data_IF_219222295941
#
_entry.id   IF_219222295941
#
_cell.length_a   1.000
_cell.length_b   1.000
_cell.length_c   1.000
_cell.angle_alpha   90.00
_cell.angle_beta   90.00
_cell.angle_gamma   90.00
#
_symmetry.space_group_name_H-M   'P 1'
#
loop_
_entity.id
_entity.type
_entity.pdbx_description
1 polymer ?
#
# COMPACT_ATOMS: atom_id res chain seq x y z
N UNK A 1 -14.17 -0.84 11.12
CA UNK A 1 -13.05 -0.67 11.27
C UNK A 1 -12.35 -1.29 12.85
N UNK A 2 -11.05 -1.34 12.83
CA UNK A 2 -10.54 -1.37 14.30
C UNK A 2 -10.68 -2.49 15.22
N UNK A 3 -11.34 -3.73 14.70
CA UNK A 3 -11.14 -5.18 15.03
C UNK A 3 -10.74 -5.77 13.91
N UNK A 4 -10.26 -7.08 13.96
CA UNK A 4 -9.35 -7.64 12.86
C UNK A 4 -10.61 -8.72 12.79
N UNK A 5 -11.39 -8.29 11.24
CA UNK A 5 -12.60 -9.28 10.87
C UNK A 5 -12.29 -9.18 9.58
N UNK A 6 -12.65 -10.35 8.77
CA UNK A 6 -13.10 -10.89 7.64
C UNK A 6 -13.89 -11.02 6.71
N UNK A 7 -14.62 -10.83 5.42
CA UNK A 7 -16.15 -11.11 5.19
C UNK A 7 -15.80 -11.74 4.12
N UNK A 8 -16.66 -13.27 3.90
CA UNK A 8 -16.47 -13.90 2.49
C UNK A 8 -17.96 -13.85 1.87
N UNK A 9 -18.21 -13.04 1.07
CA UNK A 9 -19.36 -13.47 0.66
C UNK A 9 -19.63 -13.48 -1.19
N UNK A 10 -20.51 -13.56 -1.64
CA UNK A 10 -20.59 -14.31 -2.44
C UNK A 10 -21.87 -14.65 -3.40
N UNK A 11 -22.05 -14.64 -5.04
CA UNK A 11 -23.62 -15.56 -5.26
C UNK A 11 -23.95 -16.63 -4.42
N UNK A 12 -25.36 -17.22 -4.07
CA UNK A 12 -25.21 -18.30 -3.80
C UNK A 12 -24.81 -19.69 -3.99
N UNK A 13 -24.67 -19.82 -5.35
CA UNK A 13 -24.12 -20.86 -5.75
C UNK A 13 -22.47 -21.22 -5.79
N UNK A 14 -22.20 -19.99 -5.25
CA UNK A 14 -20.49 -20.29 -4.93
C UNK A 14 -20.79 -20.53 -3.48
N UNK A 15 -21.70 -19.78 -2.36
CA UNK A 15 -21.28 -19.95 -0.79
C UNK A 15 -22.07 -21.17 -0.89
N UNK A 16 -21.49 -22.47 -0.75
CA UNK A 16 -21.95 -23.37 -0.64
C UNK A 16 -22.23 -23.73 0.81
N UNK A 17 -23.01 -23.21 1.39
CA UNK A 17 -23.62 -23.82 2.52
C UNK A 17 -23.55 -25.08 3.19
N UNK A 18 -24.41 -25.48 4.07
CA UNK A 18 -24.89 -26.87 4.57
C UNK A 18 -25.74 -27.01 3.19
N UNK A 19 -26.02 -28.15 2.93
CA UNK A 19 -27.11 -29.04 1.95
C UNK A 19 -27.02 -30.07 2.01
N UNK A 20 -28.38 -30.21 2.93
CA UNK A 20 -28.78 -31.87 3.46
C UNK A 20 -28.77 -32.79 2.75
N UNK A 21 -29.15 -33.16 1.22
CA UNK A 21 -28.61 -34.02 0.25
C UNK A 21 -27.43 -33.91 -0.30
N UNK A 22 -26.93 -33.03 0.39
CA UNK A 22 -25.16 -33.71 -0.31
C UNK A 22 -24.08 -32.53 1.12
N UNK A 23 -23.82 -33.26 1.97
CA UNK A 23 -23.09 -32.83 3.25
C UNK A 23 -21.81 -32.71 2.91
N UNK A 24 -20.97 -33.26 2.16
CA UNK A 24 -19.62 -33.26 1.90
C UNK A 24 -19.34 -32.11 1.03
N UNK A 25 -20.69 -31.24 0.24
CA UNK A 25 -20.40 -30.20 -0.20
C UNK A 25 -20.82 -28.82 0.89
N UNK A 26 -19.90 -28.97 1.50
CA UNK A 26 -19.77 -27.92 2.72
C UNK A 26 -18.44 -26.75 2.14
N UNK A 27 -19.11 -25.56 2.18
CA UNK A 27 -17.71 -24.45 2.37
C UNK A 27 -17.28 -24.44 3.85
N UNK A 28 -16.14 -25.09 4.24
CA UNK A 28 -15.22 -24.72 5.65
C UNK A 28 -15.17 -23.45 5.82
N UNK A 29 -15.62 -22.62 6.68
CA UNK A 29 -14.76 -21.36 7.09
C UNK A 29 -14.70 -22.30 8.33
N UNK A 30 -12.96 -22.28 8.64
CA UNK A 30 -12.55 -22.65 10.10
C UNK A 30 -11.74 -21.52 10.44
N UNK A 31 -11.68 -21.64 12.00
CA UNK A 31 -10.67 -20.71 12.76
C UNK A 31 -11.64 -20.53 13.99
N UNK A 32 -10.39 -20.87 15.31
CA UNK A 32 -10.91 -20.15 16.67
C UNK A 32 -11.80 -19.32 17.20
N UNK A 33 -11.96 -18.29 15.78
CA UNK A 33 -12.48 -16.92 16.45
C UNK A 33 -13.62 -16.55 14.82
N UNK A 34 -13.47 -17.94 14.43
CA UNK A 34 -14.88 -17.01 13.57
C UNK A 34 -16.06 -16.78 14.29
N UNK A 35 -16.28 -16.09 13.55
CA UNK A 35 -17.50 -15.69 14.03
C UNK A 35 -17.79 -15.08 15.34
N UNK A 36 -16.69 -14.78 16.29
CA UNK A 36 -16.15 -14.19 17.39
C UNK A 36 -17.34 -13.37 17.81
N UNK A 37 -18.15 -12.82 18.84
CA UNK A 37 -19.65 -12.66 19.63
C UNK A 37 -19.31 -11.39 19.21
N UNK A 38 -18.08 -10.33 20.01
CA UNK A 38 -17.35 -9.01 20.09
C UNK A 38 -17.59 -8.60 18.30
N UNK A 39 -16.48 -9.34 17.72
CA UNK A 39 -16.89 -9.04 16.49
C UNK A 39 -17.99 -8.55 15.61
N UNK A 40 -18.64 -9.87 15.78
CA UNK A 40 -19.94 -9.83 14.92
C UNK A 40 -21.33 -8.50 15.50
N UNK A 41 -20.73 -8.05 16.74
CA UNK A 41 -21.76 -7.25 16.75
C UNK A 41 -21.23 -6.00 16.89
N UNK A 42 -19.87 -5.46 16.85
CA UNK A 42 -19.51 -4.11 16.26
C UNK A 42 -19.24 -4.48 14.52
N UNK A 43 -19.46 -5.54 14.22
CA UNK A 43 -19.72 -5.61 12.52
C UNK A 43 -21.31 -4.93 12.62
N UNK A 44 -22.12 -5.51 13.34
CA UNK A 44 -23.50 -5.07 13.44
C UNK A 44 -23.87 -3.43 13.17
N UNK A 45 -23.48 -3.29 14.26
CA UNK A 45 -23.22 -1.58 14.26
C UNK A 45 -22.46 -0.90 13.64
N UNK A 46 -21.36 -1.35 13.05
CA UNK A 46 -20.55 -0.80 11.99
C UNK A 46 -21.55 -0.55 10.11
N UNK A 47 -22.21 -1.59 9.79
CA UNK A 47 -23.21 -1.87 9.20
C UNK A 47 -24.73 -1.10 9.52
N UNK A 48 -25.03 -1.13 10.53
CA UNK A 48 -26.37 0.06 10.83
C UNK A 48 -26.10 1.31 10.37
N UNK A 49 -24.56 1.70 10.59
CA UNK A 49 -24.31 3.16 10.57
C UNK A 49 -23.88 3.34 9.61
N UNK A 50 -23.36 2.63 8.63
CA UNK A 50 -23.47 2.43 7.08
C UNK A 50 -24.53 3.05 5.72
N UNK A 51 -25.88 2.50 6.55
CA UNK A 51 -27.15 2.48 6.13
C UNK A 51 -27.83 3.83 6.69
N UNK A 52 -27.21 4.56 7.42
CA UNK A 52 -27.13 6.14 7.46
C UNK A 52 -27.47 7.28 6.39
N UNK A 53 -28.45 7.87 5.92
CA UNK A 53 -28.29 8.89 4.80
C UNK A 53 -26.60 9.77 4.69
N UNK A 54 -26.62 10.04 6.10
CA UNK A 54 -25.30 11.12 5.59
C UNK A 54 -23.62 9.85 5.55
N UNK A 55 -24.16 8.94 6.06
CA UNK A 55 -22.29 8.16 5.28
C UNK A 55 -22.60 7.49 4.14
N UNK A 56 -24.24 7.61 3.51
CA UNK A 56 -24.34 7.34 2.50
C UNK A 56 -23.87 7.96 1.13
N UNK A 57 -24.05 9.64 1.72
CA UNK A 57 -23.28 10.37 0.84
C UNK A 57 -21.85 10.88 1.30
N UNK A 58 -21.45 10.22 2.08
CA UNK A 58 -20.35 10.92 2.37
C UNK A 58 -19.57 9.92 1.71
N UNK A 59 -19.67 8.28 1.31
CA UNK A 59 -19.98 7.57 0.37
C UNK A 59 -19.39 7.65 -1.29
N UNK A 60 -20.84 8.19 -1.52
CA UNK A 60 -21.39 8.84 -3.29
C UNK A 60 -20.18 9.87 -3.45
N UNK A 61 -19.79 10.56 -2.50
CA UNK A 61 -18.65 11.67 -2.69
C UNK A 61 -17.40 11.71 -2.94
N UNK A 62 -16.80 10.18 -2.50
CA UNK A 62 -15.58 9.73 -2.33
C UNK A 62 -14.48 9.48 -3.64
N UNK A 63 -15.42 8.48 -4.61
CA UNK A 63 -14.67 8.51 -5.44
C UNK A 63 -13.91 9.74 -6.72
N UNK A 64 -14.73 10.98 -6.43
CA UNK A 64 -14.72 12.44 -7.28
C UNK A 64 -13.41 12.92 -6.22
N UNK A 65 -13.15 13.03 -4.72
CA UNK A 65 -12.50 13.56 -4.01
C UNK A 65 -11.05 13.17 -4.20
N UNK A 66 -11.24 11.92 -3.92
CA UNK A 66 -10.15 11.08 -4.14
C UNK A 66 -9.37 11.11 -5.41
N UNK A 67 -10.02 11.18 -6.79
CA UNK A 67 -9.16 11.14 -7.60
C UNK A 67 -8.93 13.07 -8.12
N UNK A 68 -9.65 13.57 -7.49
CA UNK A 68 -8.92 15.00 -7.03
C UNK A 68 -7.66 15.47 -6.18
N UNK A 69 -7.71 14.35 -5.30
CA UNK A 69 -6.32 14.60 -4.36
C UNK A 69 -5.32 13.73 -4.98
N UNK A 70 -5.70 12.78 -5.69
CA UNK A 70 -4.62 12.06 -6.33
C UNK A 70 -4.08 12.50 -7.90
N UNK A 71 -4.71 13.36 -8.46
CA UNK A 71 -3.95 14.30 -9.47
C UNK A 71 -3.58 15.68 -8.96
N UNK A 72 -3.82 15.94 -7.49
CA UNK A 72 -3.00 17.31 -6.83
C UNK A 72 -2.00 16.58 -6.66
N UNK A 73 -1.49 15.65 -5.61
CA UNK A 73 -0.60 14.74 -5.08
C UNK A 73 0.23 14.38 -6.43
N UNK A 74 0.05 13.92 -7.50
CA UNK A 74 1.11 13.49 -8.40
C UNK A 74 1.51 14.70 -9.52
N UNK A 75 0.73 15.67 -9.51
CA UNK A 75 0.93 16.97 -10.05
C UNK A 75 2.31 17.94 -9.37
N UNK A 76 2.04 17.75 -8.00
CA UNK A 76 3.08 18.16 -7.14
C UNK A 76 4.33 17.11 -6.91
N UNK A 77 4.27 16.27 -6.79
CA UNK A 77 5.64 14.91 -7.35
C UNK A 77 5.87 15.36 -8.71
N UNK A 78 5.32 15.56 -9.72
CA UNK A 78 6.01 15.81 -11.06
C UNK A 78 6.71 17.17 -10.93
N UNK A 79 5.60 17.93 -10.66
CA UNK A 79 6.60 19.40 -10.52
C UNK A 79 7.95 19.44 -9.36
N UNK A 80 7.82 18.82 -8.18
CA UNK A 80 9.35 18.67 -7.40
C UNK A 80 10.09 17.52 -8.82
N UNK A 81 10.03 17.10 -9.42
CA UNK A 81 10.61 16.29 -10.23
C UNK A 81 10.92 14.84 -9.68
N UNK A 82 10.23 14.30 -8.73
CA UNK A 82 10.22 13.39 -8.06
C UNK A 82 9.86 11.59 -9.10
N UNK A 83 10.70 11.15 -9.01
CA UNK A 83 10.47 10.07 -9.82
C UNK A 83 9.77 8.53 -9.10
N UNK A 84 8.69 9.01 -8.37
CA UNK A 84 7.42 8.51 -7.99
C UNK A 84 6.20 9.06 -8.28
N UNK A 85 5.05 8.17 -8.54
CA UNK A 85 3.60 8.65 -8.43
C UNK A 85 3.03 7.62 -7.66
N UNK A 86 1.59 7.76 -7.35
CA UNK A 86 0.54 7.04 -6.51
C UNK A 86 -0.62 6.64 -7.55
N UNK A 87 -0.80 5.75 -7.14
CA UNK A 87 -2.23 5.14 -8.24
C UNK A 87 -3.31 4.86 -6.79
N UNK A 88 -4.51 5.08 -7.30
CA UNK A 88 -5.32 4.46 -6.22
C UNK A 88 -6.71 3.66 -6.71
N UNK A 89 -7.21 3.15 -5.27
CA UNK A 89 -8.75 3.02 -5.87
C UNK A 89 -9.16 3.49 -4.66
N UNK A 90 -9.89 4.92 -4.64
CA UNK A 90 -10.68 5.38 -3.80
C UNK A 90 -9.24 6.20 -2.97
N UNK A 91 -9.81 5.70 -1.42
CA UNK A 91 -8.55 5.84 -0.25
C UNK A 91 -7.68 4.54 0.16
N UNK A 92 -7.66 3.78 -0.96
CA UNK A 92 -6.80 2.98 -0.98
C UNK A 92 -5.54 3.36 -2.11
N UNK A 93 -4.19 3.87 -1.80
CA UNK A 93 -3.01 4.21 -2.79
C UNK A 93 -2.34 3.13 -2.93
N UNK A 94 -1.28 3.29 -3.75
CA UNK A 94 -0.34 2.58 -3.78
C UNK A 94 0.96 3.16 -4.61
N UNK A 95 2.18 3.44 -4.22
CA UNK A 95 3.37 4.01 -4.45
C UNK A 95 3.71 3.00 -6.11
N UNK A 96 4.19 3.90 -7.01
CA UNK A 96 4.39 3.54 -8.52
C UNK A 96 5.77 4.30 -8.88
N UNK A 97 6.60 3.15 -9.23
CA UNK A 97 7.59 3.64 -9.45
C UNK A 97 8.15 3.67 -11.33
N UNK A 98 8.15 4.66 -12.15
CA UNK A 98 7.98 4.91 -13.66
C UNK A 98 9.66 4.06 -13.97
N UNK A 99 10.42 4.29 -13.06
CA UNK A 99 11.45 3.33 -13.48
C UNK A 99 12.14 2.59 -12.89
N UNK A 100 12.72 1.72 -12.96
CA UNK A 100 13.56 0.40 -12.13
C UNK A 100 13.98 1.24 -11.06
N UNK A 101 14.52 0.85 -9.67
CA UNK A 101 15.62 1.25 -8.86
C UNK A 101 16.13 0.33 -8.27
N UNK A 102 17.27 0.86 -7.76
CA UNK A 102 17.60 -0.20 -6.44
C UNK A 102 17.04 0.20 -5.30
N UNK A 103 17.05 1.21 -4.64
CA UNK A 103 16.46 1.81 -3.28
C UNK A 103 15.39 2.38 -3.16
N UNK A 104 14.82 1.96 -3.90
CA UNK A 104 13.06 2.45 -4.18
C UNK A 104 12.54 2.36 -2.84
N UNK A 105 12.64 0.87 -2.56
CA UNK A 105 12.17 0.61 -1.09
C UNK A 105 12.88 0.74 0.34
N UNK A 106 14.08 2.23 -0.01
CA UNK A 106 14.60 3.16 1.27
C UNK A 106 13.51 3.90 1.44
N UNK A 107 12.38 4.38 0.47
CA UNK A 107 11.51 5.50 0.39
C UNK A 107 10.57 5.13 1.84
N UNK A 108 9.78 4.08 2.34
CA UNK A 108 9.37 4.37 3.44
C UNK A 108 9.48 4.57 4.88
N UNK A 109 11.09 4.63 4.55
CA UNK A 109 12.25 4.99 5.91
C UNK A 109 12.11 6.38 5.78
N UNK A 110 12.54 6.78 4.95
CA UNK A 110 12.33 8.83 4.65
C UNK A 110 10.81 8.82 5.21
N UNK A 111 9.61 8.60 4.67
CA UNK A 111 8.24 9.01 5.18
C UNK A 111 8.10 8.58 6.76
N UNK A 112 8.84 7.68 6.94
CA UNK A 112 8.80 7.73 8.95
C UNK A 112 9.29 8.43 9.21
N UNK A 113 10.72 9.13 9.03
CA UNK A 113 11.11 9.91 9.72
C UNK A 113 10.52 11.32 9.71
N UNK A 114 9.68 11.54 8.40
CA UNK A 114 8.49 12.26 8.05
C UNK A 114 7.25 12.28 9.31
N UNK A 115 7.22 11.46 9.42
CA UNK A 115 5.69 11.71 10.49
C UNK A 115 4.65 10.41 9.90
N UNK A 116 5.01 9.86 8.69
CA UNK A 116 4.20 8.82 7.51
C UNK A 116 4.44 7.83 7.80
N UNK A 117 3.48 7.01 8.02
CA UNK A 117 3.74 5.64 9.14
C UNK A 117 2.92 5.10 7.75
N UNK A 118 3.74 3.53 7.04
CA UNK A 118 3.43 3.29 5.73
C UNK A 118 3.56 1.21 6.46
N UNK A 119 2.82 0.20 5.62
CA UNK A 119 2.69 -0.96 5.99
C UNK A 119 4.61 -1.18 5.79
N UNK A 120 5.24 -1.95 6.88
CA UNK A 120 6.32 -2.69 6.64
C UNK A 120 6.46 -3.40 5.71
N UNK A 121 5.50 -3.97 5.13
CA UNK A 121 5.77 -5.14 4.40
C UNK A 121 6.32 -4.50 2.76
N UNK A 122 6.39 -3.03 2.37
CA UNK A 122 7.39 -2.48 1.32
C UNK A 122 6.41 -2.43 0.03
N UNK A 123 4.65 -2.60 0.51
CA UNK A 123 3.83 -2.63 -0.49
C UNK A 123 4.02 -1.41 -1.21
N UNK A 124 4.18 -0.32 -0.73
CA UNK A 124 4.20 1.31 -0.77
C UNK A 124 2.59 1.79 -0.65
N UNK A 125 1.97 1.08 -0.07
CA UNK A 125 0.81 1.06 0.24
C UNK A 125 0.25 2.49 1.61
N UNK A 126 -0.66 3.27 1.31
CA UNK A 126 -1.59 4.18 1.57
C UNK A 126 -2.83 4.32 1.80
N UNK A 127 -3.18 3.96 3.25
CA UNK A 127 -4.35 3.60 3.25
C UNK A 127 -5.12 5.22 4.26
N UNK A 128 -6.09 5.82 3.76
CA UNK A 128 -6.51 6.62 4.14
C UNK A 128 -8.25 6.44 4.74
N UNK A 129 -8.34 6.77 5.92
CA UNK A 129 -9.58 7.16 6.76
C UNK A 129 -10.23 8.31 6.31
N UNK A 130 -11.86 8.35 6.23
CA UNK A 130 -13.09 8.95 5.90
C UNK A 130 -13.21 10.41 6.49
N UNK A 131 -11.93 10.30 7.40
CA UNK A 131 -11.80 11.68 8.30
C UNK A 131 -10.49 12.47 8.06
N UNK A 132 -10.27 12.35 6.50
CA UNK A 132 -8.93 12.96 6.84
C UNK A 132 -9.35 14.03 5.76
N UNK A 133 -9.58 15.32 6.18
CA UNK A 133 -10.02 16.56 5.96
C UNK A 133 -8.95 17.04 4.71
N UNK A 134 -8.80 18.32 4.00
CA UNK A 134 -8.30 18.84 2.99
C UNK A 134 -7.18 19.24 3.28
N UNK A 135 -6.65 19.59 5.29
CA UNK A 135 -6.01 20.20 5.68
C UNK A 135 -4.76 19.56 6.26
N UNK A 136 -5.25 17.68 6.41
CA UNK A 136 -4.66 16.61 6.88
C UNK A 136 -3.95 16.13 5.77
N UNK A 137 -4.74 16.34 4.56
CA UNK A 137 -4.12 15.67 3.76
C UNK A 137 -3.11 16.56 2.63
N UNK A 138 -3.35 17.64 2.86
CA UNK A 138 -2.23 18.68 2.65
C UNK A 138 -0.80 18.58 3.70
N UNK A 139 -1.22 18.84 4.54
CA UNK A 139 -0.15 17.96 5.68
C UNK A 139 0.98 16.50 5.60
N UNK A 140 0.08 15.48 5.02
CA UNK A 140 0.58 14.28 4.01
C UNK A 140 1.36 14.70 2.65
N UNK A 141 0.79 15.03 1.68
CA UNK A 141 1.23 15.70 0.97
C UNK A 141 3.08 16.43 1.41
N UNK A 142 2.68 17.43 1.66
CA UNK A 142 3.93 18.14 2.46
C UNK A 142 5.43 17.23 2.81
N UNK A 143 4.83 16.46 3.61
CA UNK A 143 5.49 15.81 4.39
C UNK A 143 5.78 14.54 3.31
N UNK A 144 5.38 13.81 2.25
CA UNK A 144 5.55 13.08 1.18
C UNK A 144 7.01 13.76 0.37
N UNK A 145 6.38 14.72 0.12
CA UNK A 145 7.66 15.59 -0.73
C UNK A 145 8.85 15.83 -0.03
N UNK A 146 9.05 16.28 1.59
CA UNK A 146 9.98 16.34 2.09
C UNK A 146 10.46 15.23 2.56
N UNK A 147 10.26 14.10 2.70
CA UNK A 147 10.59 12.78 2.37
C UNK A 147 11.57 12.31 1.36
N UNK A 148 10.47 12.44 -0.19
CA UNK A 148 11.35 12.71 -1.20
C UNK A 148 12.65 13.29 -1.97
N UNK A 149 12.27 14.35 -1.23
CA UNK A 149 13.83 15.82 -1.03
C UNK A 149 14.85 14.87 -0.62
N UNK A 150 14.63 14.51 0.85
CA UNK A 150 15.86 14.05 1.20
C UNK A 150 16.55 13.03 0.65
N UNK A 151 15.62 11.82 0.33
CA UNK A 151 15.77 11.06 -0.28
C UNK A 151 16.58 10.89 -1.12
N UNK A 152 16.16 12.09 -2.29
CA UNK A 152 16.78 12.67 -3.11
C UNK A 152 18.57 13.67 -2.55
N UNK A 153 18.59 14.31 -1.83
CA UNK A 153 20.00 14.91 -1.26
C UNK A 153 20.70 13.88 -1.22
N UNK A 154 20.36 12.52 -0.16
CA UNK A 154 21.24 11.24 0.07
C UNK A 154 22.10 10.38 -1.04
N UNK A 155 21.31 10.88 -2.24
CA UNK A 155 21.46 10.17 -3.59
C UNK A 155 20.82 8.52 -3.62
N UNK A 156 19.73 8.91 -2.83
CA UNK A 156 18.95 7.21 -2.89
C UNK A 156 17.90 7.06 -4.57
N UNK A 157 18.13 8.10 -5.37
CA UNK A 157 17.22 8.00 -6.19
C UNK A 157 17.67 7.75 -7.26
N UNK A 158 18.36 6.00 -7.15
CA UNK A 158 18.87 5.28 -8.35
C UNK A 158 18.15 4.49 -9.09
N UNK A 159 17.91 5.36 -10.61
CA UNK A 159 16.89 4.77 -11.43
C UNK A 159 17.89 3.99 -12.73
N UNK A 160 17.21 2.93 -13.14
CA UNK A 160 17.42 2.11 -14.85
C UNK A 160 16.69 2.87 -15.81
N UNK A 161 17.03 2.75 -16.94
CA UNK A 161 16.36 2.93 -17.95
C UNK A 161 14.99 2.14 -17.75
N UNK A 162 15.61 0.44 -18.02
CA UNK A 162 14.52 -0.92 -17.75
C UNK A 162 15.15 -1.84 -16.89
N UNK A 163 14.53 -2.76 -16.33
CA UNK A 163 14.66 -3.86 -15.64
C UNK A 163 15.80 -4.62 -16.10
N UNK A 164 16.25 -4.83 -17.35
CA UNK A 164 17.09 -5.66 -17.85
C UNK A 164 18.35 -4.67 -17.40
N UNK A 165 18.37 -3.38 -17.91
CA UNK A 165 20.06 -2.65 -17.64
C UNK A 165 19.89 -2.78 -15.73
N UNK A 166 19.12 -2.58 -14.84
CA UNK A 166 19.14 -2.73 -13.54
C UNK A 166 19.74 -4.28 -13.85
N UNK A 167 19.04 -5.49 -13.96
CA UNK A 167 19.70 -6.77 -14.07
C UNK A 167 21.30 -6.78 -13.81
N UNK A 168 21.70 -5.90 -14.98
CA UNK A 168 22.93 -6.21 -15.81
C UNK A 168 23.93 -5.80 -14.48
N UNK A 169 23.96 -4.59 -14.52
CA UNK A 169 24.48 -3.33 -12.83
C UNK A 169 24.65 -4.80 -11.85
N UNK A 170 23.61 -5.10 -11.49
CA UNK A 170 23.17 -5.76 -10.20
C UNK A 170 24.45 -6.90 -10.57
N UNK A 171 24.28 -7.70 -11.71
CA UNK A 171 25.11 -8.98 -11.90
C UNK A 171 26.63 -8.59 -11.74
N UNK A 172 26.69 -7.54 -12.64
CA UNK A 172 28.28 -7.25 -12.61
C UNK A 172 28.89 -6.54 -11.14
N UNK A 173 28.08 -6.21 -10.38
CA UNK A 173 28.11 -5.41 -8.83
C UNK A 173 28.62 -6.58 -8.10
N UNK A 174 27.91 -7.75 -8.48
CA UNK A 174 28.03 -9.30 -7.60
C UNK A 174 28.90 -10.09 -8.19
N UNK A 175 29.39 -10.02 -9.67
CA UNK A 175 30.74 -10.52 -10.13
C UNK A 175 32.13 -9.86 -9.30
N UNK A 176 32.04 -8.27 -9.72
CA UNK A 176 32.97 -7.58 -8.84
C UNK A 176 33.63 -7.78 -7.54
N UNK A 177 32.20 -8.12 -6.51
CA UNK A 177 32.31 -8.36 -5.49
C UNK A 177 33.42 -9.43 -5.36
N UNK A 178 32.73 -10.36 -5.73
CA UNK A 178 33.03 -11.98 -5.63
C UNK A 178 34.67 -12.11 -5.87
N UNK A 179 34.99 -11.65 -7.43
CA UNK A 179 36.31 -11.28 -7.80
C UNK A 179 37.16 -10.47 -6.54
N UNK A 180 36.69 -9.56 -5.77
CA UNK A 180 37.26 -9.07 -4.77
C UNK A 180 37.25 -9.59 -3.77
N UNK A 181 36.84 -10.45 -3.17
CA UNK A 181 36.86 -11.10 -2.16
C UNK A 181 37.68 -12.89 -2.25
N UNK A 182 38.03 -13.33 -3.00
CA UNK A 182 38.50 -14.22 -3.95
C UNK A 182 40.13 -13.58 -3.60
N UNK A 183 40.57 -12.43 -4.24
CA UNK A 183 41.57 -11.83 -4.63
C UNK A 183 42.20 -11.65 -2.99
N UNK A 184 41.70 -11.63 -1.49
CA UNK A 184 41.76 -11.41 -0.37
C UNK A 184 42.45 -12.54 0.18
N UNK A 185 41.51 -13.78 -0.40
CA UNK A 185 41.55 -15.01 0.13
C UNK A 185 42.79 -15.15 -0.32
N UNK A 186 43.21 -15.30 -1.07
CA UNK A 186 45.00 -15.50 -1.20
C UNK A 186 46.34 -14.83 -1.27
N UNK A 187 45.90 -14.55 -0.14
CA UNK A 187 47.14 -13.75 1.32
C UNK A 187 47.40 -14.13 2.26
N UNK A 188 48.15 -15.42 2.56
CA UNK A 188 47.63 -16.02 3.94
C UNK A 188 48.19 -15.18 5.10
#
# INVERSE_FOLDING_TARGET
GGLPVGVVCGKAGWMKRWREERPADICFARGTFNAHPQVVCSMQAFLEELDRPEVQQLYAAQPAQWDARAQRFNAALQQAGHPVRVSHLQSIWTLLFPQPGRYHWMLPFYLREQGLLLSWVGSGRLVFSLDYDDRAFDEVLQRFLAACAQMRADGWWDAAPDARALRRRLLNEMWSAARASWGRSAHP
#
